data_IF_771317157936
#
_entry.id   IF_771317157936
#
_cell.length_a   1.000
_cell.length_b   1.000
_cell.length_c   1.000
_cell.angle_alpha   90.00
_cell.angle_beta   90.00
_cell.angle_gamma   90.00
#
_symmetry.space_group_name_H-M   'P 1'
#
loop_
_entity.id
_entity.type
_entity.pdbx_description
1 polymer ?
#
# COMPACT_ATOMS: atom_id res chain seq x y z
N UNK A 1 13.32 -3.87 29.00
CA UNK A 1 11.88 -4.71 29.83
C UNK A 1 12.26 -6.11 28.88
N UNK A 2 12.36 -7.49 29.44
CA UNK A 2 12.40 -8.40 27.97
C UNK A 2 11.46 -8.37 27.52
N UNK A 3 10.96 -8.79 26.58
CA UNK A 3 9.72 -9.74 25.64
C UNK A 3 9.48 -10.78 25.89
N UNK A 4 8.73 -11.32 26.95
CA UNK A 4 8.61 -12.81 26.94
C UNK A 4 7.71 -13.37 26.18
N UNK A 5 8.34 -14.04 24.97
CA UNK A 5 7.81 -14.80 23.91
C UNK A 5 7.23 -15.67 24.66
N UNK A 6 5.97 -16.13 24.40
CA UNK A 6 5.01 -17.12 25.40
C UNK A 6 5.00 -18.76 24.40
N UNK A 7 5.69 -19.38 24.86
CA UNK A 7 5.77 -20.52 24.02
C UNK A 7 4.41 -21.87 23.74
N UNK A 8 3.56 -22.56 23.21
CA UNK A 8 2.63 -23.23 23.67
C UNK A 8 2.04 -23.79 24.65
N UNK A 9 3.43 -24.05 25.14
CA UNK A 9 4.01 -25.12 26.74
C UNK A 9 2.98 -24.52 27.60
N UNK A 10 3.32 -22.91 27.20
CA UNK A 10 2.47 -22.36 28.65
C UNK A 10 1.52 -22.18 28.63
N UNK A 11 1.05 -21.98 27.82
CA UNK A 11 -0.90 -21.77 27.97
C UNK A 11 -1.36 -23.35 28.16
N UNK A 12 -0.47 -24.39 28.11
CA UNK A 12 -1.18 -25.18 28.92
C UNK A 12 -1.16 -25.78 30.27
N UNK A 13 -0.31 -24.89 30.88
CA UNK A 13 -0.23 -25.01 32.29
C UNK A 13 -1.30 -24.42 33.14
N UNK A 14 -1.86 -23.02 32.32
CA UNK A 14 -2.99 -22.55 32.79
C UNK A 14 -4.27 -23.29 32.86
N UNK A 15 -4.45 -24.14 32.06
CA UNK A 15 -5.86 -24.98 32.07
C UNK A 15 -6.03 -25.86 33.15
N UNK A 16 -4.81 -26.61 34.04
CA UNK A 16 -4.57 -27.72 34.66
C UNK A 16 -4.91 -27.02 36.32
N UNK A 17 -5.60 -25.91 36.82
CA UNK A 17 -5.98 -26.15 37.90
C UNK A 17 -7.85 -25.65 38.31
N UNK A 18 -8.28 -26.63 37.99
CA UNK A 18 -9.75 -27.17 38.19
C UNK A 18 -10.41 -27.80 37.41
N UNK A 19 -10.17 -29.82 37.98
CA UNK A 19 -11.14 -30.70 37.26
C UNK A 19 -12.56 -30.55 37.91
N UNK A 20 -13.46 -30.75 37.22
CA UNK A 20 -14.37 -31.43 37.57
C UNK A 20 -15.74 -30.73 35.92
N UNK A 21 -15.92 -32.28 35.31
CA UNK A 21 -16.91 -32.41 34.55
C UNK A 21 -17.16 -32.26 32.79
N UNK A 22 -16.60 -33.47 32.30
CA UNK A 22 -17.59 -34.13 31.07
C UNK A 22 -17.89 -33.42 30.36
N UNK A 23 -17.42 -32.75 28.97
CA UNK A 23 -18.29 -32.25 27.92
C UNK A 23 -17.89 -30.68 26.58
N UNK A 24 -16.12 -30.79 27.25
CA UNK A 24 -16.07 -29.47 26.13
C UNK A 24 -15.27 -30.07 25.37
N UNK A 25 -15.19 -31.04 24.58
CA UNK A 25 -14.06 -31.94 23.68
C UNK A 25 -14.16 -30.93 22.38
N UNK A 26 -15.61 -30.42 21.90
CA UNK A 26 -15.80 -30.82 20.97
C UNK A 26 -16.13 -28.96 20.53
N UNK A 27 -15.68 -27.83 21.40
CA UNK A 27 -16.28 -26.32 21.55
C UNK A 27 -14.88 -25.66 21.43
N UNK A 28 -13.23 -25.99 21.21
CA UNK A 28 -12.78 -25.06 21.70
C UNK A 28 -11.22 -25.37 20.22
N UNK A 29 -12.14 -25.40 19.21
CA UNK A 29 -11.84 -25.34 17.88
C UNK A 29 -12.29 -24.38 17.01
N UNK A 30 -12.85 -23.27 17.51
CA UNK A 30 -13.20 -22.20 17.12
C UNK A 30 -12.38 -21.16 16.80
N UNK A 31 -11.22 -21.05 15.77
CA UNK A 31 -10.02 -20.45 15.55
C UNK A 31 -10.17 -18.94 16.35
N UNK A 32 -8.73 -18.84 17.34
CA UNK A 32 -8.40 -18.02 17.93
C UNK A 32 -8.47 -16.86 16.76
N UNK A 33 -9.66 -16.34 16.29
CA UNK A 33 -9.74 -15.15 14.85
C UNK A 33 -9.41 -14.16 15.40
N UNK A 34 -8.57 -13.43 14.80
CA UNK A 34 -8.32 -11.57 15.54
C UNK A 34 -9.50 -10.77 14.84
N UNK A 35 -10.03 -9.98 15.27
CA UNK A 35 -11.05 -8.96 14.92
C UNK A 35 -10.29 -7.70 15.26
N UNK A 36 -11.11 -6.38 14.28
CA UNK A 36 -10.52 -5.24 14.68
C UNK A 36 -12.31 -4.77 15.15
N UNK A 37 -12.86 -4.06 16.10
CA UNK A 37 -13.31 -3.31 16.96
C UNK A 37 -13.08 -1.99 16.54
N UNK A 38 -14.22 -1.29 15.81
CA UNK A 38 -14.04 0.24 15.90
C UNK A 38 -15.49 0.69 16.68
N UNK A 39 -14.53 1.70 17.21
CA UNK A 39 -15.55 2.59 18.55
C UNK A 39 -15.00 4.01 18.11
N UNK A 40 -16.56 4.30 19.28
CA UNK A 40 -16.36 5.80 19.04
C UNK A 40 -15.93 6.59 19.71
N UNK A 41 -15.80 6.08 21.20
CA UNK A 41 -15.61 6.89 22.38
C UNK A 41 -15.03 6.01 23.19
N UNK A 42 -14.35 6.53 24.20
CA UNK A 42 -14.01 5.65 25.65
C UNK A 42 -14.33 4.54 26.22
N UNK A 43 -15.92 4.94 26.09
CA UNK A 43 -17.05 3.50 27.00
C UNK A 43 -16.59 2.64 25.89
N UNK A 44 -16.74 2.90 24.42
CA UNK A 44 -16.69 2.10 23.80
C UNK A 44 -15.30 1.08 23.72
N UNK A 45 -14.27 2.04 23.54
CA UNK A 45 -12.80 1.19 23.98
C UNK A 45 -12.82 0.53 24.98
N UNK A 46 -13.08 1.20 26.00
CA UNK A 46 -12.82 0.35 27.78
C UNK A 46 -14.06 -1.54 27.21
N UNK A 47 -14.67 -0.89 26.46
CA UNK A 47 -15.96 -2.12 26.42
C UNK A 47 -14.87 -2.92 25.54
N UNK A 48 -14.58 -3.26 24.27
CA UNK A 48 -14.03 -3.94 23.35
C UNK A 48 -12.43 -4.42 23.98
N UNK A 49 -11.52 -3.39 24.33
CA UNK A 49 -10.59 -3.85 25.36
C UNK A 49 -11.10 -4.81 26.49
N UNK A 50 -11.73 -4.80 27.33
CA UNK A 50 -11.72 -5.23 28.64
C UNK A 50 -12.72 -7.09 28.28
N UNK A 51 -13.05 -7.11 27.14
CA UNK A 51 -13.48 -8.40 26.55
C UNK A 51 -12.58 -9.19 25.50
N UNK A 52 -11.72 -8.47 25.03
CA UNK A 52 -10.19 -9.13 24.27
C UNK A 52 -9.66 -10.33 25.31
N UNK A 53 -9.75 -11.44 24.53
CA UNK A 53 -9.43 -12.53 25.26
C UNK A 53 -7.76 -12.63 24.86
N UNK A 54 -6.90 -12.25 25.03
CA UNK A 54 -5.80 -11.40 24.42
C UNK A 54 -5.12 -10.21 24.84
N UNK A 55 -3.82 -10.01 24.57
CA UNK A 55 -3.46 -8.47 24.67
C UNK A 55 -4.14 -8.30 23.52
N UNK A 56 -4.37 -6.98 23.69
CA UNK A 56 -5.33 -6.30 22.10
C UNK A 56 -3.97 -4.93 22.04
N UNK A 57 -4.34 -4.26 21.10
CA UNK A 57 -4.04 -3.13 20.04
C UNK A 57 -4.33 -2.43 19.90
N UNK A 58 -4.70 -1.26 20.21
CA UNK A 58 -5.06 0.24 20.09
C UNK A 58 -4.26 0.95 18.84
N UNK A 59 -5.02 1.37 17.72
CA UNK A 59 -4.77 1.99 16.70
C UNK A 59 -5.99 3.32 16.80
N UNK A 60 -5.30 4.28 17.40
CA UNK A 60 -5.94 5.71 17.89
C UNK A 60 -6.05 6.78 16.43
N UNK A 61 -7.18 7.29 16.02
CA UNK A 61 -7.51 7.80 14.91
C UNK A 61 -8.19 8.95 15.38
N UNK A 62 -8.23 8.97 17.23
CA UNK A 62 -8.97 10.43 16.61
C UNK A 62 -8.63 11.83 17.36
N UNK A 63 -7.22 12.08 16.88
CA UNK A 63 -6.91 13.63 16.57
C UNK A 63 -7.68 14.09 15.36
N UNK A 64 -7.89 13.24 14.87
CA UNK A 64 -8.48 14.00 13.32
C UNK A 64 -9.84 13.11 12.89
N UNK A 65 -10.26 12.17 13.94
CA UNK A 65 -11.34 11.44 13.44
C UNK A 65 -11.96 11.33 14.98
N UNK A 66 -13.17 10.49 14.67
CA UNK A 66 -14.03 10.28 15.88
C UNK A 66 -13.36 8.62 16.43
N UNK A 67 -12.93 7.77 16.08
CA UNK A 67 -12.76 6.31 15.73
C UNK A 67 -11.27 5.85 16.28
N UNK A 68 -11.50 5.13 16.95
CA UNK A 68 -10.20 3.82 17.58
C UNK A 68 -10.17 2.94 17.51
N UNK A 69 -9.65 2.14 16.45
CA UNK A 69 -9.69 0.82 16.01
C UNK A 69 -9.39 -0.17 17.47
N UNK A 70 -9.61 -1.20 18.02
CA UNK A 70 -9.41 -2.08 19.11
C UNK A 70 -9.22 -3.50 18.31
N UNK A 71 -8.08 -3.69 18.08
CA UNK A 71 -7.82 -4.74 17.45
C UNK A 71 -7.12 -6.12 18.60
N UNK A 72 -7.67 -7.30 18.26
CA UNK A 72 -7.77 -8.80 19.68
C UNK A 72 -8.72 -9.38 19.27
N UNK A 73 -8.50 -10.72 19.99
CA UNK A 73 -8.94 -11.98 19.99
C UNK A 73 -10.76 -11.95 20.61
N UNK A 74 -11.57 -12.21 20.03
CA UNK A 74 -12.28 -12.17 20.25
C UNK A 74 -13.81 -12.94 20.14
N UNK A 75 -14.10 -14.29 21.53
CA UNK A 75 -14.83 -15.13 21.20
C UNK A 75 -16.28 -14.57 20.69
N UNK A 76 -16.98 -15.32 19.74
CA UNK A 76 -18.10 -15.36 19.15
C UNK A 76 -19.45 -14.61 20.37
N UNK A 77 -19.22 -14.77 21.53
CA UNK A 77 -20.09 -14.43 22.27
C UNK A 77 -19.92 -13.02 22.67
N UNK A 78 -18.27 -12.49 22.72
CA UNK A 78 -18.32 -10.89 23.01
C UNK A 78 -18.50 -9.94 21.88
N UNK A 79 -18.22 -10.80 20.44
CA UNK A 79 -18.56 -9.99 19.40
C UNK A 79 -19.89 -9.74 19.21
N UNK A 80 -20.61 -10.75 19.68
CA UNK A 80 -22.41 -10.41 19.70
C UNK A 80 -22.64 -9.51 20.56
N UNK A 81 -22.02 -9.32 21.57
CA UNK A 81 -22.19 -8.60 23.11
C UNK A 81 -21.75 -6.94 22.27
N UNK A 82 -20.78 -6.89 21.74
CA UNK A 82 -20.21 -5.47 21.32
C UNK A 82 -20.80 -5.07 20.13
N UNK A 83 -21.33 -5.85 19.09
CA UNK A 83 -22.37 -5.40 18.30
C UNK A 83 -23.99 -4.39 18.40
N UNK A 84 -24.42 -4.90 19.99
CA UNK A 84 -25.23 -4.43 20.19
C UNK A 84 -25.19 -2.93 21.28
N UNK A 85 -24.11 -2.67 21.07
CA UNK A 85 -23.98 -1.20 21.90
C UNK A 85 -24.25 -0.33 20.74
N UNK A 86 -24.35 0.59 21.16
CA UNK A 86 -24.57 2.25 20.64
C UNK A 86 -23.06 3.31 19.93
N UNK A 87 -21.86 2.79 21.12
CA UNK A 87 -20.43 3.22 20.58
C UNK A 87 -19.16 2.23 20.38
N UNK A 88 -20.40 1.01 19.48
CA UNK A 88 -19.32 -0.03 18.85
C UNK A 88 -20.33 0.72 17.21
N UNK A 89 -19.13 1.31 16.24
CA UNK A 89 -19.61 1.18 14.99
C UNK A 89 -19.34 0.26 14.37
N UNK A 90 -18.72 -1.24 14.13
CA UNK A 90 -18.28 -2.42 14.04
C UNK A 90 -17.37 -3.14 14.39
N UNK A 91 -17.88 -4.53 14.26
CA UNK A 91 -17.24 -5.80 14.42
C UNK A 91 -16.67 -6.16 12.93
N UNK A 92 -15.41 -6.15 12.82
CA UNK A 92 -14.56 -7.10 11.43
C UNK A 92 -13.98 -8.10 12.15
N UNK A 93 -13.44 -8.79 11.13
CA UNK A 93 -12.22 -10.10 11.14
C UNK A 93 -11.03 -8.74 10.47
N UNK A 94 -10.29 -9.42 11.77
CA UNK A 94 -8.93 -8.92 11.09
C UNK A 94 -8.43 -9.66 10.16
N UNK A 95 -8.83 -9.46 8.72
CA UNK A 95 -8.05 -10.46 7.24
C UNK A 95 -7.34 -10.38 6.98
N UNK A 96 -6.79 -11.03 5.74
CA UNK A 96 -5.24 -10.58 5.33
C UNK A 96 -5.76 -10.23 3.62
N UNK A 97 -5.24 -9.28 3.45
CA UNK A 97 -5.30 -8.95 1.76
C UNK A 97 -4.05 -9.24 1.11
N UNK A 98 -4.11 -9.15 0.07
CA UNK A 98 -2.68 -9.67 -1.02
C UNK A 98 -2.06 -8.69 -1.02
N UNK A 99 -0.82 -8.60 -2.11
CA UNK A 99 -0.60 -7.89 -3.09
C UNK A 99 -1.35 -8.12 -4.43
N UNK A 100 -1.34 -6.98 -5.24
CA UNK A 100 -2.34 -7.46 -6.13
C UNK A 100 -1.07 -7.25 -7.72
N UNK A 101 -0.37 -8.18 -7.68
CA UNK A 101 0.01 -8.31 -8.85
C UNK A 101 0.80 -9.73 -9.17
N UNK A 102 1.39 -10.16 -10.50
CA UNK A 102 1.56 -11.57 -11.11
C UNK A 102 2.81 -11.40 -11.60
N UNK A 103 3.75 -12.11 -11.39
CA UNK A 103 5.11 -12.57 -12.02
C UNK A 103 5.37 -12.57 -13.85
N UNK A 104 5.89 -11.57 -14.08
CA UNK A 104 6.11 -11.65 -15.75
C UNK A 104 7.15 -11.14 -15.93
N UNK A 105 8.22 -12.18 -15.12
CA UNK A 105 9.88 -12.11 -15.59
C UNK A 105 10.57 -13.16 -14.51
N UNK A 106 11.92 -13.33 -15.11
CA UNK A 106 12.99 -13.73 -13.82
C UNK A 106 13.55 -12.44 -13.30
N UNK A 107 14.31 -12.90 -12.22
CA UNK A 107 15.31 -11.79 -12.12
C UNK A 107 16.33 -11.20 -12.78
N UNK A 108 16.48 -10.11 -13.47
CA UNK A 108 17.52 -9.78 -14.67
C UNK A 108 18.41 -8.77 -13.55
N UNK A 109 19.88 -8.67 -14.37
CA UNK A 109 20.74 -8.40 -13.45
C UNK A 109 21.36 -6.93 -13.99
N UNK A 110 21.78 -6.34 -12.94
CA UNK A 110 22.17 -4.64 -13.65
C UNK A 110 23.07 -5.10 -14.97
N UNK A 111 22.65 -4.27 -16.04
CA UNK A 111 22.83 -4.15 -17.45
C UNK A 111 23.88 -2.86 -17.64
N UNK A 112 24.47 -2.13 -18.97
CA UNK A 112 25.45 -1.19 -18.94
C UNK A 112 24.37 -0.07 -19.23
N UNK A 113 24.68 0.98 -18.54
CA UNK A 113 23.52 1.67 -18.79
C UNK A 113 22.23 1.95 -17.72
N UNK A 114 21.53 2.66 -17.44
CA UNK A 114 20.13 3.22 -16.94
C UNK A 114 19.01 2.92 -18.62
N UNK A 115 18.16 2.26 -18.08
CA UNK A 115 16.87 2.09 -18.67
C UNK A 115 15.60 2.62 -18.76
N UNK A 116 15.29 3.73 -19.41
CA UNK A 116 14.04 4.30 -19.41
C UNK A 116 12.60 3.50 -19.38
N UNK A 117 12.09 2.43 -18.25
CA UNK A 117 10.81 2.08 -18.51
C UNK A 117 9.41 2.32 -19.40
N UNK A 118 9.01 1.73 -19.78
CA UNK A 118 7.71 2.27 -21.25
C UNK A 118 7.33 2.77 -19.95
N UNK A 119 6.78 2.48 -18.98
CA UNK A 119 5.84 3.30 -18.21
C UNK A 119 6.10 4.62 -17.52
N UNK A 120 7.14 4.81 -17.39
CA UNK A 120 7.76 6.03 -17.06
C UNK A 120 7.88 7.28 -18.25
N UNK A 121 8.38 6.60 -19.25
CA UNK A 121 8.00 7.44 -20.18
C UNK A 121 6.73 7.69 -20.95
N UNK A 122 5.51 6.76 -20.83
CA UNK A 122 4.41 6.70 -21.05
C UNK A 122 3.67 7.78 -20.53
N UNK A 123 4.03 8.09 -19.12
CA UNK A 123 3.35 8.99 -18.10
C UNK A 123 3.99 10.14 -18.34
N UNK A 124 5.33 10.50 -19.38
CA UNK A 124 5.80 11.86 -19.28
C UNK A 124 6.63 12.52 -18.56
N UNK A 125 6.84 11.39 -17.30
CA UNK A 125 7.93 11.75 -16.29
C UNK A 125 9.05 11.77 -16.92
N UNK A 126 10.19 11.22 -17.98
CA UNK A 126 11.00 11.77 -18.39
C UNK A 126 11.25 13.31 -18.88
N UNK A 127 9.77 13.82 -19.62
CA UNK A 127 9.82 15.44 -19.74
C UNK A 127 9.71 16.30 -18.56
N UNK A 128 9.13 15.34 -17.45
CA UNK A 128 9.43 16.50 -16.38
C UNK A 128 10.44 16.26 -15.27
N UNK A 129 11.15 15.32 -15.38
CA UNK A 129 12.98 15.28 -15.23
C UNK A 129 13.81 16.20 -15.97
N UNK A 130 13.29 16.32 -17.74
CA UNK A 130 14.24 17.22 -18.24
C UNK A 130 14.16 18.94 -17.82
N UNK A 131 12.60 18.96 -17.56
CA UNK A 131 12.66 20.28 -16.70
C UNK A 131 13.05 20.79 -15.10
N UNK A 132 13.70 19.23 -14.60
CA UNK A 132 14.14 19.98 -13.58
C UNK A 132 13.25 19.27 -12.33
N UNK A 133 11.99 18.76 -12.05
CA UNK A 133 10.85 18.27 -11.67
C UNK A 133 11.34 16.54 -11.34
N UNK A 134 11.73 16.53 -10.17
CA UNK A 134 12.67 15.20 -9.93
C UNK A 134 11.56 14.13 -8.69
N UNK A 135 10.75 15.28 -7.40
CA UNK A 135 10.22 15.09 -6.85
C UNK A 135 11.10 15.20 -5.39
N UNK A 136 12.08 15.74 -5.36
CA UNK A 136 12.82 16.27 -4.26
C UNK A 136 12.04 16.80 -3.25
N UNK A 137 12.25 16.94 -1.98
CA UNK A 137 11.55 17.53 -1.00
C UNK A 137 10.08 15.94 -0.79
N UNK A 138 9.61 15.37 -1.30
CA UNK A 138 8.24 14.93 -1.37
C UNK A 138 8.54 13.45 -0.47
N UNK A 139 7.82 12.93 0.31
CA UNK A 139 7.92 11.59 1.35
C UNK A 139 6.76 10.93 0.95
N UNK A 140 7.31 9.61 0.44
CA UNK A 140 6.40 8.56 -0.42
C UNK A 140 6.12 7.22 0.42
N UNK A 141 5.09 7.31 1.46
CA UNK A 141 4.82 6.39 1.66
C UNK A 141 4.31 4.81 1.52
N UNK A 142 5.85 3.63 1.11
CA UNK A 142 5.71 2.22 0.49
C UNK A 142 4.64 1.44 2.02
N UNK A 143 3.33 1.32 1.44
CA UNK A 143 2.63 -0.03 2.36
C UNK A 143 2.22 -1.13 1.69
N UNK A 144 3.46 -1.67 1.65
CA UNK A 144 3.67 -2.98 0.91
C UNK A 144 4.66 -4.18 1.97
N UNK A 145 5.48 -5.06 1.59
CA UNK A 145 6.26 -5.83 1.57
C UNK A 145 7.77 -5.53 2.14
N UNK A 146 7.65 -4.54 2.25
CA UNK A 146 9.07 -3.74 2.64
C UNK A 146 9.69 -3.19 1.07
N UNK A 147 10.82 -2.20 1.06
CA UNK A 147 11.66 -2.40 0.34
C UNK A 147 13.14 -2.88 0.31
N UNK A 148 13.64 -3.39 -0.67
CA UNK A 148 15.33 -3.99 -0.40
C UNK A 148 16.15 -2.77 0.20
N UNK A 149 16.73 -2.81 1.21
CA UNK A 149 17.57 -1.94 1.90
C UNK A 149 18.46 -1.56 1.32
N UNK A 150 19.39 -2.78 0.12
CA UNK A 150 20.99 -2.08 -0.27
C UNK A 150 20.49 -2.16 -1.53
N UNK A 151 19.71 -2.00 -1.69
CA UNK A 151 19.40 -2.04 -3.62
C UNK A 151 19.52 -0.89 -3.79
N UNK A 152 21.23 -0.95 -5.01
CA UNK A 152 21.93 0.36 -5.48
C UNK A 152 21.21 1.38 -6.28
N UNK A 153 19.91 0.71 -6.42
CA UNK A 153 19.14 1.91 -7.71
C UNK A 153 18.06 2.81 -6.56
N UNK A 154 17.91 2.47 -5.62
CA UNK A 154 17.09 2.93 -4.80
C UNK A 154 17.85 3.52 -3.15
N UNK A 155 19.21 3.40 -3.26
CA UNK A 155 19.86 4.01 -2.19
C UNK A 155 19.87 4.70 -1.58
N UNK A 156 19.70 5.85 -2.40
CA UNK A 156 19.44 7.87 -2.64
C UNK A 156 18.32 8.02 -2.40
N UNK A 157 17.26 7.42 -2.64
CA UNK A 157 16.08 7.50 -2.86
C UNK A 157 15.17 7.29 -0.83
N UNK A 158 15.99 5.95 -0.74
CA UNK A 158 15.57 6.07 0.85
C UNK A 158 15.96 6.58 1.39
N UNK A 159 15.02 6.90 2.61
CA UNK A 159 14.77 7.43 3.86
C UNK A 159 16.31 7.00 4.70
N UNK A 160 16.77 7.70 5.65
CA UNK A 160 17.88 6.84 6.69
C UNK A 160 17.13 5.92 7.25
N UNK A 161 17.59 4.83 6.89
CA UNK A 161 17.35 3.78 8.04
C UNK A 161 17.35 3.88 9.67
N UNK A 162 17.90 4.55 10.29
CA UNK A 162 18.32 4.52 11.67
C UNK A 162 17.71 5.82 12.11
N UNK A 163 16.66 6.76 11.12
CA UNK A 163 15.72 7.69 11.18
C UNK A 163 14.48 7.42 12.19
N UNK A 164 14.00 8.23 12.83
CA UNK A 164 13.09 7.63 13.56
C UNK A 164 12.00 7.88 12.85
N UNK A 165 11.09 6.93 12.70
CA UNK A 165 9.52 7.02 12.10
C UNK A 165 9.68 6.78 10.78
N UNK A 166 11.00 6.78 10.44
CA UNK A 166 11.08 6.64 9.01
C UNK A 166 10.61 5.33 8.37
N UNK A 167 10.98 4.40 9.39
CA UNK A 167 10.53 3.20 8.63
C UNK A 167 9.47 2.11 9.59
N UNK A 168 8.88 1.33 9.00
CA UNK A 168 8.44 0.36 10.46
C UNK A 168 7.69 -0.92 9.63
N UNK A 169 7.81 -1.78 10.24
CA UNK A 169 7.26 -3.27 10.01
C UNK A 169 6.15 -3.97 11.18
N UNK A 170 5.33 -4.03 10.13
CA UNK A 170 4.45 -5.05 11.78
C UNK A 170 3.82 -6.10 11.08
N UNK A 171 5.08 -6.62 9.77
CA UNK A 171 5.62 -7.68 9.75
C UNK A 171 7.31 -7.69 9.61
N UNK A 172 7.61 -8.58 10.36
CA UNK A 172 8.82 -8.38 10.24
C UNK A 172 9.87 -9.49 9.00
N UNK A 173 10.49 -8.81 8.22
CA UNK A 173 11.54 -9.57 7.53
C UNK A 173 11.97 -10.81 8.17
N UNK A 174 11.92 -11.79 7.10
CA UNK A 174 12.92 -13.14 7.65
C UNK A 174 13.71 -13.60 6.67
N UNK A 175 14.72 -13.85 7.17
CA UNK A 175 15.94 -14.32 5.94
C UNK A 175 17.07 -13.97 6.19
N UNK A 176 18.41 -14.14 5.79
CA UNK A 176 19.67 -13.61 5.19
C UNK A 176 19.82 -12.59 5.08
N UNK A 177 19.04 -11.96 3.88
CA UNK A 177 19.21 -10.53 2.96
C UNK A 177 18.04 -9.83 3.63
N UNK A 178 17.54 -9.80 4.86
CA UNK A 178 17.28 -8.78 6.18
C UNK A 178 17.80 -7.93 7.00
N UNK A 179 18.65 -7.05 6.37
CA UNK A 179 19.65 -5.77 7.34
C UNK A 179 18.78 -5.20 8.30
N UNK A 180 17.13 -5.18 7.77
CA UNK A 180 16.04 -4.30 9.04
C UNK A 180 14.57 -5.24 9.42
N UNK A 181 14.01 -4.96 10.05
CA UNK A 181 12.48 -5.80 10.18
C UNK A 181 12.05 -5.09 8.78
N UNK A 182 11.87 -3.86 8.40
CA UNK A 182 11.07 -3.26 7.51
C UNK A 182 11.85 -3.80 5.93
N UNK A 183 12.75 -4.70 5.73
CA UNK A 183 13.74 -4.98 4.44
C UNK A 183 12.51 -6.10 3.33
N UNK A 184 12.50 -5.65 2.32
CA UNK A 184 11.75 -6.62 1.56
C UNK A 184 12.18 -8.27 1.38
N UNK A 185 11.38 -9.08 1.67
CA UNK A 185 11.46 -10.06 1.55
C UNK A 185 11.09 -11.11 0.43
N UNK A 186 10.19 -10.39 -0.06
CA UNK A 186 9.37 -11.14 -1.27
C UNK A 186 9.53 -10.32 -2.47
N UNK A 187 10.19 -8.75 -3.10
CA UNK A 187 10.92 -8.32 -4.17
C UNK A 187 9.07 -7.53 -4.37
N UNK A 188 8.14 -7.47 -4.01
CA UNK A 188 7.02 -7.09 -4.63
C UNK A 188 7.18 -5.26 -4.41
N UNK A 189 7.59 -4.92 -2.72
CA UNK A 189 7.46 -3.40 -2.41
C UNK A 189 9.03 -2.97 -3.31
N UNK A 190 9.60 -3.49 -3.55
CA UNK A 190 11.29 -3.09 -4.25
C UNK A 190 10.71 -2.43 -5.19
N UNK A 191 9.64 -3.45 -5.83
CA UNK A 191 9.36 -2.99 -7.60
C UNK A 191 8.28 -2.16 -7.45
N UNK A 192 7.75 -2.32 -6.00
CA UNK A 192 6.44 -1.00 -6.38
C UNK A 192 7.56 0.46 -6.04
N UNK A 193 8.10 0.31 -5.31
CA UNK A 193 9.55 1.42 -4.15
C UNK A 193 10.26 2.19 -5.81
N UNK A 194 10.52 1.50 -6.94
CA UNK A 194 11.29 1.53 -7.86
C UNK A 194 10.63 2.20 -8.94
N UNK A 195 9.67 1.91 -9.09
CA UNK A 195 8.24 2.20 -10.05
C UNK A 195 8.14 4.05 -9.42
N UNK A 196 8.17 4.18 -7.87
CA UNK A 196 7.82 5.36 -7.73
C UNK A 196 9.31 6.23 -8.04
N UNK A 197 10.13 5.85 -7.02
CA UNK A 197 11.89 6.70 -7.11
C UNK A 197 13.09 5.80 -7.49
N UNK A 198 13.08 5.10 -7.92
CA UNK A 198 13.89 4.33 -8.60
C UNK A 198 15.39 5.86 -9.30
N UNK A 199 16.62 5.81 -8.28
CA UNK A 199 17.48 6.88 -8.67
C UNK A 199 17.62 7.16 -10.37
N UNK A 200 17.88 8.24 -10.80
CA UNK A 200 18.40 8.45 -12.31
C UNK A 200 20.00 8.95 -12.04
N UNK A 201 21.11 7.64 -12.57
CA UNK A 201 22.27 7.87 -11.82
C UNK A 201 22.93 6.82 -13.14
N UNK A 202 22.65 6.73 -13.91
CA UNK A 202 23.46 6.14 -15.26
C UNK A 202 23.21 4.69 -14.80
N UNK A 203 22.74 4.21 -13.99
CA UNK A 203 22.53 2.18 -13.70
C UNK A 203 20.92 2.03 -13.79
N UNK A 204 20.79 0.48 -13.77
CA UNK A 204 19.21 0.44 -13.52
C UNK A 204 18.41 1.07 -14.37
N UNK A 205 16.99 1.18 -13.55
CA UNK A 205 15.80 1.53 -13.96
C UNK A 205 15.34 3.30 -13.26
N UNK A 206 14.68 4.37 -13.98
CA UNK A 206 14.50 5.47 -13.57
C UNK A 206 12.81 5.17 -12.77
N UNK A 207 12.65 5.78 -11.55
CA UNK A 207 11.18 6.20 -11.19
C UNK A 207 10.33 7.43 -12.10
N UNK A 208 9.33 7.70 -11.58
CA UNK A 208 8.52 8.96 -11.57
C UNK A 208 9.10 9.63 -10.85
N UNK A 209 9.76 9.93 -9.59
CA UNK A 209 9.91 11.00 -8.94
C UNK A 209 10.99 10.11 -8.30
N UNK A 210 12.29 10.44 -9.18
CA UNK A 210 13.33 10.05 -8.83
C UNK A 210 14.37 10.19 -7.75
N UNK A 211 13.92 11.77 -7.06
CA UNK A 211 14.23 12.31 -5.74
C UNK A 211 13.66 12.34 -4.57
N UNK A 212 12.48 11.69 -4.65
CA UNK A 212 11.18 11.57 -3.30
C UNK A 212 12.22 10.75 -2.68
N UNK A 213 12.05 11.06 -1.44
CA UNK A 213 12.19 10.13 -0.16
C UNK A 213 11.07 9.13 0.25
N UNK A 214 11.92 7.87 0.18
CA UNK A 214 10.76 6.78 0.21
C UNK A 214 11.27 6.49 1.35
N UNK A 215 9.65 5.72 1.97
CA UNK A 215 9.96 5.20 3.22
C UNK A 215 8.76 3.80 3.10
N UNK A 216 9.93 2.77 3.46
CA UNK A 216 9.17 1.41 3.80
C UNK A 216 8.37 1.21 5.04
N UNK A 217 6.83 0.87 4.48
CA UNK A 217 5.83 0.29 5.32
C UNK A 217 5.49 -1.30 5.26
N UNK A 218 6.15 -2.01 6.10
CA UNK A 218 6.21 -3.13 5.56
C UNK A 218 4.88 -4.00 6.52
N UNK A 219 3.62 -4.41 5.40
CA UNK A 219 2.51 -5.15 6.75
C UNK A 219 2.58 -6.17 6.06
N UNK A 220 2.95 -6.81 5.23
CA UNK A 220 3.18 -7.93 4.09
C UNK A 220 4.12 -8.46 4.30
N UNK A 221 4.11 -10.10 4.74
CA UNK A 221 5.17 -11.34 4.89
C UNK A 221 5.53 -11.62 3.27
N UNK A 222 6.99 -12.56 3.34
CA UNK A 222 7.40 -13.10 1.80
C UNK A 222 6.32 -13.69 0.88
N UNK A 223 5.61 -13.92 1.43
CA UNK A 223 4.13 -15.18 0.94
C UNK A 223 3.12 -13.61 0.57
N UNK A 224 3.02 -12.58 0.64
CA UNK A 224 1.95 -11.86 0.44
C UNK A 224 0.99 -11.95 0.98
N UNK A 225 1.17 -11.97 2.51
CA UNK A 225 -0.15 -11.89 3.11
C UNK A 225 -0.34 -11.05 4.39
N UNK A 226 -1.22 -9.69 4.15
CA UNK A 226 -1.05 -8.62 4.78
C UNK A 226 -2.14 -8.30 5.43
N UNK A 227 -1.88 -7.92 7.12
CA UNK A 227 -3.03 -8.10 7.95
C UNK A 227 -4.11 -6.62 7.64
N UNK A 228 -5.08 -6.46 8.14
CA UNK A 228 -5.75 -5.48 7.60
C UNK A 228 -5.31 -4.48 9.21
N UNK A 229 -5.27 -4.94 10.45
CA UNK A 229 -4.68 -4.46 11.37
C UNK A 229 -3.37 -3.46 11.03
N UNK A 230 -2.68 -4.18 10.82
CA UNK A 230 -1.11 -3.73 9.92
C UNK A 230 -1.05 -2.39 8.93
N UNK A 231 -2.11 -2.72 8.20
CA UNK A 231 -2.22 -1.73 7.12
C UNK A 231 -2.99 -0.43 7.38
N UNK A 232 -4.37 -0.71 8.42
CA UNK A 232 -4.57 0.48 9.29
C UNK A 232 -3.43 1.08 10.04
N UNK A 233 -2.79 0.57 10.41
CA UNK A 233 -1.46 1.41 11.65
C UNK A 233 -0.88 1.87 11.12
N UNK A 234 -0.29 1.30 9.81
CA UNK A 234 0.75 1.39 8.56
C UNK A 234 -0.02 3.23 7.96
N UNK A 235 -1.35 3.34 7.56
CA UNK A 235 -1.67 4.49 7.24
C UNK A 235 -1.61 5.50 8.75
N UNK A 236 -2.55 4.98 8.80
CA UNK A 236 -2.23 6.21 10.13
C UNK A 236 -0.55 6.70 10.62
N UNK A 237 0.45 5.57 10.63
CA UNK A 237 1.75 6.50 11.25
C UNK A 237 2.08 6.54 9.70
N UNK A 238 2.32 6.84 8.35
CA UNK A 238 2.35 7.80 7.74
C UNK A 238 1.73 9.07 7.53
N UNK A 239 0.44 9.36 7.84
CA UNK A 239 -0.67 10.17 7.94
C UNK A 239 0.45 11.29 9.81
N UNK A 240 0.82 10.25 10.59
CA UNK A 240 1.30 10.79 11.70
C UNK A 240 2.53 12.10 11.44
N UNK A 241 3.49 10.72 10.46
CA UNK A 241 4.74 11.10 10.32
C UNK A 241 4.64 12.58 9.09
N UNK A 242 3.44 13.17 8.50
CA UNK A 242 2.86 14.10 7.69
C UNK A 242 3.53 13.91 6.32
N UNK A 243 3.89 12.51 6.12
CA UNK A 243 4.15 12.57 4.77
C UNK A 243 3.13 13.01 3.34
N UNK A 244 3.55 12.94 2.13
CA UNK A 244 2.57 13.68 1.10
C UNK A 244 2.04 12.51 0.83
N UNK A 245 2.42 11.18 0.18
CA UNK A 245 1.60 10.74 -0.58
C UNK A 245 2.22 9.04 0.36
N UNK A 246 0.84 7.95 0.19
CA UNK A 246 1.04 6.94 0.28
C UNK A 246 0.67 5.62 -0.63
N UNK A 247 1.16 4.54 -1.08
CA UNK A 247 1.37 3.90 -2.06
C UNK A 247 0.75 2.47 -1.49
N UNK A 248 -0.40 2.39 -2.13
CA UNK A 248 -1.17 0.94 -1.20
C UNK A 248 -1.26 -0.33 -2.59
N UNK A 249 -0.18 -1.02 -3.05
CA UNK A 249 -0.51 -2.05 -4.18
C UNK A 249 -0.88 -3.17 -3.51
N UNK A 250 -2.05 -3.27 -2.62
CA UNK A 250 -2.26 -4.24 -2.09
C UNK A 250 -4.14 -4.23 -1.88
N UNK A 251 -4.80 -5.35 -1.95
CA UNK A 251 -6.40 -5.47 -1.97
C UNK A 251 -6.82 -6.38 -1.63
N UNK A 252 -8.27 -6.83 -1.56
CA UNK A 252 -9.68 -7.57 -1.11
C UNK A 252 -10.44 -7.28 -1.74
N UNK A 253 -11.21 -8.40 -2.27
CA UNK A 253 -12.89 -8.02 -2.70
C UNK A 253 -14.10 -7.65 -1.51
N UNK A 254 -13.24 -7.43 -0.42
CA UNK A 254 -14.04 -7.03 0.67
C UNK A 254 -13.92 -6.29 1.61
N UNK A 255 -14.93 -5.45 1.02
CA UNK A 255 -15.28 -3.92 2.36
C UNK A 255 -14.97 -4.15 3.73
N UNK A 256 -13.51 -3.00 4.34
CA UNK A 256 -13.40 -2.88 5.32
C UNK A 256 -13.37 -1.85 6.07
N UNK A 257 -14.21 -1.73 7.07
CA UNK A 257 -14.57 -0.24 7.75
C UNK A 257 -13.22 0.00 8.40
N UNK A 258 -12.57 -0.45 8.76
CA UNK A 258 -11.25 -0.69 9.78
C UNK A 258 -10.68 0.71 8.45
N UNK A 259 -10.31 0.09 6.94
CA UNK A 259 -9.33 0.66 6.14
C UNK A 259 -9.96 2.12 5.89
N UNK A 260 -10.82 2.12 5.50
CA UNK A 260 -11.94 3.19 5.13
C UNK A 260 -11.51 4.50 6.20
N UNK A 261 -11.61 4.23 7.80
CA UNK A 261 -11.61 4.65 8.93
C UNK A 261 -10.03 5.72 9.10
N UNK A 262 -9.28 4.73 8.80
CA UNK A 262 -7.76 4.77 8.73
C UNK A 262 -7.45 5.98 7.11
N UNK A 263 -8.03 5.41 5.89
CA UNK A 263 -7.90 6.86 4.88
C UNK A 263 -8.66 7.83 5.19
N UNK A 264 -9.80 7.74 6.04
CA UNK A 264 -10.48 8.91 6.50
C UNK A 264 -9.27 9.96 7.41
N UNK A 265 -8.36 9.34 8.52
CA UNK A 265 -7.50 9.66 8.70
C UNK A 265 -6.51 10.24 7.83
N UNK A 266 -5.85 9.58 7.43
CA UNK A 266 -4.92 9.97 6.36
C UNK A 266 -5.25 11.06 5.07
N UNK A 267 -7.15 11.41 4.91
CA UNK A 267 -6.63 12.53 4.26
C UNK A 267 -7.26 13.97 5.08
N UNK A 268 -7.61 13.92 6.37
CA UNK A 268 -8.07 14.97 7.08
C UNK A 268 -6.56 15.19 7.76
N UNK A 269 -5.07 14.49 7.47
CA UNK A 269 -3.77 14.48 8.17
C UNK A 269 -3.41 15.40 6.63
N UNK A 270 -3.86 15.13 5.36
CA UNK A 270 -3.02 16.14 4.69
C UNK A 270 -2.51 15.14 3.55
N UNK A 271 -2.28 14.07 3.49
CA UNK A 271 -1.55 12.57 2.81
C UNK A 271 -2.37 12.22 1.89
N UNK A 272 -2.36 11.71 0.54
CA UNK A 272 -3.12 11.05 -0.35
C UNK A 272 -2.68 9.75 -0.15
N UNK A 273 -3.74 8.77 -0.21
CA UNK A 273 -3.89 7.20 -0.14
C UNK A 273 -3.83 7.09 -1.77
N UNK A 274 -3.30 6.45 -2.65
CA UNK A 274 -2.92 5.62 -3.64
C UNK A 274 -2.81 4.45 -3.59
N UNK A 275 -4.10 3.97 -4.30
CA UNK A 275 -4.28 2.21 -3.97
C UNK A 275 -4.97 1.68 -5.60
N UNK A 276 -4.51 0.62 -5.82
CA UNK A 276 -4.36 -0.50 -6.97
C UNK A 276 -5.92 -0.81 -7.16
N UNK A 277 -6.46 -0.83 -8.00
CA UNK A 277 -8.33 -0.91 -7.81
C UNK A 277 -7.94 -2.41 -7.71
N UNK A 278 -7.24 -3.30 -8.49
CA UNK A 278 -8.08 -4.93 -8.53
C UNK A 278 -6.97 -5.54 -9.69
N UNK A 279 -6.83 -7.23 -9.39
CA UNK A 279 -6.66 -7.76 -10.69
C UNK A 279 -7.45 -8.83 -11.28
N UNK A 280 -8.66 -8.69 -11.68
CA UNK A 280 -9.82 -9.34 -11.10
C UNK A 280 -10.56 -9.51 -12.56
N UNK A 281 -10.23 -8.24 -13.70
CA UNK A 281 -10.55 -8.35 -14.97
C UNK A 281 -11.88 -7.88 -15.41
N UNK A 282 -13.01 -7.94 -14.55
CA UNK A 282 -14.09 -8.62 -14.72
C UNK A 282 -14.96 -6.86 -13.92
N UNK A 283 -15.81 -6.79 -14.85
CA UNK A 283 -17.31 -5.22 -14.52
C UNK A 283 -17.28 -5.27 -13.11
N UNK A 284 -17.26 -4.17 -12.32
CA UNK A 284 -17.57 -4.02 -10.74
C UNK A 284 -17.19 -4.98 -9.68
N UNK A 285 -15.69 -4.57 -10.37
CA UNK A 285 -14.77 -5.75 -9.53
C UNK A 285 -13.20 -5.04 -8.65
N UNK A 286 -14.23 -3.48 -8.47
CA UNK A 286 -12.53 -3.06 -7.92
C UNK A 286 -12.28 -3.16 -6.53
N UNK A 287 -11.20 -3.44 -6.03
CA UNK A 287 -11.23 -3.77 -4.32
C UNK A 287 -11.33 -3.01 -3.55
N UNK A 288 -11.01 -3.21 -2.41
CA UNK A 288 -10.70 -2.37 -1.44
C UNK A 288 -9.27 -2.28 -0.64
N UNK A 289 -8.60 -1.51 -0.35
CA UNK A 289 -9.23 -0.15 0.18
C UNK A 289 -9.69 0.63 -1.50
N UNK A 290 -9.10 0.72 -2.43
CA UNK A 290 -9.14 1.58 -3.81
C UNK A 290 -10.56 1.69 -3.98
N UNK A 291 -12.09 1.51 -3.75
CA UNK A 291 -13.50 1.09 -3.75
C UNK A 291 -13.99 2.39 -2.74
N UNK A 292 -13.06 2.82 -1.69
CA UNK A 292 -13.38 3.84 -0.81
C UNK A 292 -12.90 5.64 -1.82
N UNK A 293 -14.00 6.40 -1.21
CA UNK A 293 -13.53 7.38 -1.98
C UNK A 293 -12.37 8.27 -1.57
N UNK A 294 -11.99 7.62 -0.28
CA UNK A 294 -10.87 8.22 0.49
C UNK A 294 -9.29 8.00 -0.44
N UNK A 295 -9.07 6.76 -1.11
CA UNK A 295 -8.39 6.24 -1.95
C UNK A 295 -8.83 6.91 -3.18
N UNK A 296 -7.32 7.12 -3.71
CA UNK A 296 -7.34 7.50 -5.06
C UNK A 296 -6.98 5.89 -6.08
N UNK A 297 -8.14 5.47 -6.53
CA UNK A 297 -7.89 4.27 -7.44
C UNK A 297 -7.69 4.08 -8.58
N UNK A 298 -6.69 3.12 -8.88
CA UNK A 298 -5.88 3.33 -10.08
C UNK A 298 -5.97 2.18 -10.64
N UNK A 299 -6.24 2.32 -11.86
CA UNK A 299 -6.77 0.95 -13.19
C UNK A 299 -4.43 0.57 -13.75
N UNK A 300 -4.91 -0.42 -14.62
CA UNK A 300 -4.16 -0.59 -15.07
C UNK A 300 -3.80 -0.74 -17.18
N UNK A 301 -3.15 -0.46 -17.55
CA UNK A 301 -3.39 -0.20 -18.91
C UNK A 301 -1.99 -1.21 -19.38
N UNK A 302 -2.24 -1.32 -20.97
CA UNK A 302 -0.97 -1.97 -21.62
C UNK A 302 -0.25 -0.64 -22.27
N UNK A 303 1.38 -1.40 -23.19
CA UNK A 303 1.91 -0.21 -23.40
C UNK A 303 0.97 0.06 -24.82
N UNK A 304 -0.13 -0.33 -25.61
CA UNK A 304 -0.90 0.16 -26.31
C UNK A 304 -1.89 0.91 -26.40
N UNK A 305 -2.13 1.19 -25.07
CA UNK A 305 -3.26 2.00 -24.02
C UNK A 305 -4.50 1.23 -24.02
N UNK A 306 -4.38 -0.15 -23.86
CA UNK A 306 -5.52 -0.71 -24.05
C UNK A 306 -5.97 -1.08 -22.45
N UNK A 307 -6.72 -1.38 -22.03
CA UNK A 307 -7.31 -1.56 -20.39
C UNK A 307 -6.66 -3.02 -20.41
N UNK A 308 -5.46 -3.68 -19.13
CA UNK A 308 -4.82 -4.44 -19.14
C UNK A 308 -6.02 -5.41 -18.95
N UNK A 309 -6.27 -6.79 -19.15
CA UNK A 309 -7.12 -7.87 -19.24
C UNK A 309 -6.83 -8.34 -17.97
N UNK A 310 -6.16 -7.86 -16.81
CA UNK A 310 -6.69 -7.87 -15.59
C UNK A 310 -6.95 -7.37 -14.57
N UNK A 311 -6.93 -5.41 -15.23
CA UNK A 311 -7.24 -4.86 -14.61
C UNK A 311 -8.95 -4.71 -14.07
N UNK A 312 -9.15 -4.39 -12.91
CA UNK A 312 -10.59 -4.67 -12.42
C UNK A 312 -10.46 -2.99 -12.54
N UNK A 313 -12.42 -3.20 -12.71
CA UNK A 313 -12.80 -2.00 -13.14
C UNK A 313 -14.48 -1.91 -12.67
N UNK A 314 -14.97 -0.31 -12.78
CA UNK A 314 -16.19 -0.08 -11.91
C UNK A 314 -16.16 1.48 -12.12
N UNK A 315 -17.11 1.99 -11.87
CA UNK A 315 -17.37 3.09 -11.38
C UNK A 315 -16.77 3.78 -9.99
N UNK A 316 -15.59 3.26 -9.69
CA UNK A 316 -15.36 3.74 -8.37
C UNK A 316 -13.65 3.79 -9.38
N UNK A 317 -13.13 3.23 -10.41
CA UNK A 317 -11.83 3.76 -10.76
C UNK A 317 -12.03 5.46 -11.02
N UNK A 318 -10.82 5.87 -10.43
CA UNK A 318 -10.61 7.59 -10.89
C UNK A 318 -9.69 7.42 -11.30
N UNK A 319 -8.37 6.68 -12.16
CA UNK A 319 -7.33 7.31 -13.18
C UNK A 319 -6.70 6.24 -13.33
N UNK A 320 -6.22 6.32 -14.58
CA UNK A 320 -5.35 4.49 -15.41
C UNK A 320 -3.83 5.03 -15.35
N UNK A 321 -3.25 3.66 -15.24
CA UNK A 321 -1.46 3.93 -14.86
C UNK A 321 -1.44 3.30 -15.91
N UNK A 322 0.16 2.61 -16.50
CA UNK A 322 0.97 1.82 -16.91
C UNK A 322 1.23 0.70 -15.74
N UNK A 323 0.21 -0.64 -15.95
CA UNK A 323 0.40 -1.95 -15.00
C UNK A 323 0.92 -3.18 -15.82
N UNK A 324 1.07 -3.44 -17.49
CA UNK A 324 1.18 -4.78 -17.94
C UNK A 324 2.71 -3.99 -18.41
N UNK A 325 3.91 -5.89 -17.90
CA UNK A 325 4.08 -5.68 -18.28
C UNK A 325 5.93 -4.11 -17.81
N UNK A 326 5.53 -4.11 -16.70
CA UNK A 326 6.28 -3.20 -15.77
C UNK A 326 7.76 -3.49 -15.25
N UNK A 327 8.87 -2.37 -16.47
CA UNK A 327 10.54 -3.26 -15.05
C UNK A 327 10.45 -2.08 -14.04
N UNK A 328 11.12 -3.34 -13.25
CA UNK A 328 11.55 -2.06 -11.84
C UNK A 328 12.54 -2.75 -11.11
N UNK A 329 13.23 -2.09 -10.00
CA UNK A 329 13.51 -2.85 -9.07
C UNK A 329 13.04 -4.34 -8.35
N UNK A 330 13.85 -4.66 -7.94
CA UNK A 330 13.57 -6.61 -6.70
C UNK A 330 14.52 -6.59 -6.31
N UNK A 331 14.27 -7.31 -5.26
CA UNK A 331 15.43 -8.03 -4.50
C UNK A 331 15.88 -9.10 -5.07
N UNK A 332 17.48 -8.19 -5.26
CA UNK A 332 18.43 -8.60 -5.75
C UNK A 332 18.80 -8.41 -7.76
N UNK A 333 17.80 -7.50 -7.97
CA UNK A 333 18.21 -6.86 -8.94
C UNK A 333 16.88 -6.03 -9.63
N UNK A 334 16.34 -6.76 -11.28
CA UNK A 334 15.31 -5.92 -11.99
C UNK A 334 14.32 -7.17 -12.42
N UNK A 335 13.18 -6.72 -12.51
CA UNK A 335 12.19 -7.83 -12.51
C UNK A 335 10.68 -7.26 -13.57
N UNK A 336 10.33 -7.36 -14.47
CA UNK A 336 9.37 -7.08 -15.08
C UNK A 336 8.27 -8.07 -14.55
N UNK A 337 7.25 -7.31 -14.14
CA UNK A 337 5.59 -7.33 -13.39
C UNK A 337 4.38 -6.98 -14.20
N UNK A 338 3.53 -8.01 -13.68
CA UNK A 338 1.99 -7.41 -14.50
C UNK A 338 0.81 -6.98 -13.19
N UNK A 339 0.22 -5.73 -13.35
CA UNK A 339 -0.58 -5.70 -12.22
C UNK A 339 -1.09 -4.47 -12.09
N UNK A 340 -2.63 -4.13 -11.12
CA UNK A 340 -2.68 -2.80 -10.79
C UNK A 340 -1.45 -2.27 -9.47
N UNK A 341 -1.00 -3.03 -9.02
CA UNK A 341 0.04 -2.67 -8.37
C UNK A 341 1.03 -1.93 -8.77
N UNK A 342 1.60 -2.49 -9.78
CA UNK A 342 2.82 -1.83 -10.79
C UNK A 342 1.77 -0.51 -11.37
N UNK A 343 0.65 -0.13 -11.97
CA UNK A 343 0.13 0.97 -12.17
C UNK A 343 0.09 2.13 -10.55
N UNK A 344 -0.33 1.96 -9.75
CA UNK A 344 -0.50 2.61 -8.58
C UNK A 344 0.82 3.46 -7.95
N UNK A 345 1.73 2.93 -8.33
CA UNK A 345 3.22 3.55 -8.08
C UNK A 345 3.72 4.37 -9.08
N UNK A 346 3.04 4.71 -10.42
CA UNK A 346 3.19 5.53 -11.61
C UNK A 346 2.25 6.72 -10.76
N UNK A 347 0.87 6.61 -10.43
CA UNK A 347 -0.06 7.63 -9.89
C UNK A 347 0.62 8.33 -8.69
N UNK A 348 1.33 7.24 -7.86
CA UNK A 348 1.87 7.81 -6.50
C UNK A 348 2.96 8.58 -6.59
N UNK A 349 4.28 8.43 -7.61
CA UNK A 349 5.11 9.25 -7.69
C UNK A 349 4.58 10.20 -8.87
N UNK A 350 3.65 10.47 -9.10
CA UNK A 350 2.80 11.88 -10.08
C UNK A 350 2.49 12.79 -9.08
N UNK A 351 1.79 11.85 -7.75
CA UNK A 351 1.00 13.13 -6.68
C UNK A 351 2.62 13.57 -6.05
N UNK A 352 3.64 12.70 -6.02
CA UNK A 352 4.79 12.92 -4.92
C UNK A 352 5.50 14.20 -6.01
N UNK A 353 5.56 14.50 -7.29
CA UNK A 353 6.07 15.53 -7.87
C UNK A 353 5.62 16.47 -7.71
N UNK A 354 3.77 16.79 -7.50
CA UNK A 354 2.72 17.47 -7.53
C UNK A 354 3.13 18.18 -5.78
N UNK A 355 3.30 17.54 -5.03
CA UNK A 355 3.34 17.64 -3.61
C UNK A 355 5.12 18.24 -3.21
N UNK A 356 6.27 18.09 -4.14
CA UNK A 356 7.24 18.45 -4.36
C UNK A 356 7.16 20.25 -4.69
N UNK A 357 6.21 20.31 -6.32
CA UNK A 357 5.63 21.71 -6.36
C UNK A 357 4.90 22.56 -5.54
N UNK A 358 4.66 21.99 -4.49
CA UNK A 358 4.03 22.54 -3.42
C UNK A 358 2.09 22.52 -3.18
N UNK A 359 1.78 21.49 -3.85
CA UNK A 359 0.45 21.19 -4.25
C UNK A 359 0.05 20.62 -2.57
N UNK A 360 -1.40 20.89 -2.46
CA UNK A 360 -1.68 20.26 -1.14
C UNK A 360 -2.05 18.89 -1.53
N UNK A 361 -2.73 18.28 -1.13
CA UNK A 361 -3.04 16.49 -1.29
C UNK A 361 -4.10 16.63 -2.08
N UNK A 362 -5.32 17.14 -1.63
CA UNK A 362 -6.30 17.38 -2.88
C UNK A 362 -6.44 18.31 -3.68
N UNK A 363 -5.93 19.41 -3.66
CA UNK A 363 -5.40 19.98 -5.30
C UNK A 363 -4.26 19.34 -6.09
N UNK A 364 -3.52 18.23 -5.44
CA UNK A 364 -2.54 17.55 -6.49
C UNK A 364 -3.70 16.27 -7.25
N UNK A 365 -4.79 15.41 -6.08
CA UNK A 365 -5.27 14.59 -6.76
C UNK A 365 -6.69 15.17 -7.49
N UNK A 366 -7.15 16.30 -7.65
CA UNK A 366 -7.73 16.86 -8.73
C UNK A 366 -6.74 17.58 -9.82
N UNK A 367 -5.86 17.33 -9.58
CA UNK A 367 -4.56 18.40 -11.01
C UNK A 367 -4.95 16.55 -11.35
N UNK A 368 -4.17 15.78 -11.17
CA UNK A 368 -3.85 14.39 -11.88
C UNK A 368 -5.19 13.86 -12.37
N UNK A 369 -6.31 14.19 -12.07
CA UNK A 369 -7.50 13.86 -13.07
C UNK A 369 -7.77 14.80 -14.09
N UNK A 370 -7.78 16.11 -13.74
CA UNK A 370 -8.30 17.27 -14.75
C UNK A 370 -7.15 17.42 -15.99
N UNK A 371 -6.07 16.64 -15.95
CA UNK A 371 -4.88 16.67 -16.83
C UNK A 371 -4.24 15.27 -17.14
N UNK A 372 -5.25 14.66 -16.81
CA UNK A 372 -4.98 12.99 -17.33
C UNK A 372 -5.67 12.72 -19.01
N UNK A 373 -4.64 12.28 -19.83
CA UNK A 373 -5.00 11.65 -20.91
C UNK A 373 -6.22 11.12 -21.58
N UNK A 374 -7.08 11.91 -21.91
CA UNK A 374 -8.45 10.41 -23.08
C UNK A 374 -8.04 9.71 -23.55
N UNK A 375 -7.27 8.16 -23.18
CA UNK A 375 -6.49 7.79 -23.94
C UNK A 375 -7.93 6.31 -24.97
N UNK A 376 -9.20 6.96 -25.00
CA UNK A 376 -9.88 5.72 -25.12
C UNK A 376 -11.17 5.24 -24.39
N UNK A 377 -10.88 5.19 -23.21
CA UNK A 377 -11.11 4.18 -22.38
C UNK A 377 -12.84 4.82 -21.91
N UNK A 378 -13.76 3.05 -21.61
CA UNK A 378 -14.42 4.14 -20.99
C UNK A 378 -14.39 4.60 -19.44
N UNK A 379 -15.19 5.40 -19.07
CA UNK A 379 -15.15 5.75 -17.31
C UNK A 379 -14.92 4.88 -16.30
N UNK A 380 -15.77 3.61 -16.10
CA UNK A 380 -15.85 3.03 -15.70
C UNK A 380 -14.37 1.78 -15.74
N UNK A 381 -13.43 2.25 -16.56
CA UNK A 381 -12.26 1.88 -17.10
C UNK A 381 -10.86 2.51 -17.09
N UNK A 382 -10.94 3.51 -17.07
CA UNK A 382 -9.78 4.59 -17.23
C UNK A 382 -9.84 6.00 -16.17
N UNK A 383 -11.38 5.57 -15.53
CA UNK A 383 -12.07 7.06 -14.44
C UNK A 383 -11.92 8.16 -15.29
N UNK A 384 -10.72 9.24 -14.84
CA UNK A 384 -10.76 10.93 -15.63
C UNK A 384 -9.52 10.71 -16.79
N UNK A 385 -8.94 9.15 -17.05
CA UNK A 385 -7.99 9.03 -18.14
C UNK A 385 -6.63 8.43 -17.98
N UNK A 386 -5.88 8.42 -18.80
CA UNK A 386 -4.19 7.96 -18.19
C UNK A 386 -3.64 8.62 -17.51
N UNK A 387 -2.57 8.85 -16.37
CA UNK A 387 -2.01 9.98 -16.02
C UNK A 387 -0.87 10.67 -16.65
N UNK A 388 -0.60 11.79 -16.66
CA UNK A 388 0.32 12.37 -17.31
C UNK A 388 1.04 13.67 -15.97
N UNK A 389 1.93 13.24 -16.27
CA UNK A 389 2.97 13.91 -15.04
C UNK A 389 3.67 14.95 -15.69
N UNK A 390 3.93 15.20 -16.62
CA UNK A 390 4.15 16.34 -17.35
C UNK A 390 3.09 17.75 -17.49
N UNK A 391 1.65 17.49 -17.70
CA UNK A 391 0.86 18.31 -17.94
C UNK A 391 0.45 18.43 -16.27
N UNK A 392 0.50 17.22 -15.65
CA UNK A 392 0.27 17.72 -14.04
C UNK A 392 1.07 18.76 -13.65
N UNK A 393 2.08 18.92 -14.21
CA UNK A 393 3.05 19.80 -13.38
C UNK A 393 2.84 21.11 -14.53
N UNK A 394 2.24 21.13 -15.82
CA UNK A 394 1.86 22.27 -16.49
C UNK A 394 3.39 22.59 -17.43
N UNK A 395 3.97 21.25 -17.55
CA UNK A 395 4.38 21.42 -19.24
C UNK A 395 3.84 20.87 -20.22
N UNK A 396 4.12 21.06 -21.58
CA UNK A 396 3.97 20.66 -22.83
C UNK A 396 4.42 19.27 -22.59
N UNK A 397 3.34 18.27 -22.76
CA UNK A 397 2.84 16.95 -23.10
C UNK A 397 2.98 16.72 -24.13
N UNK A 398 3.57 15.63 -24.73
CA UNK A 398 3.38 15.75 -26.38
C UNK A 398 3.46 13.93 -26.71
N UNK A 399 2.67 13.33 -27.29
CA UNK A 399 3.57 11.85 -27.38
C UNK A 399 4.55 11.10 -28.45
N UNK A 400 5.55 11.46 -27.46
CA UNK A 400 7.04 11.10 -27.49
C UNK A 400 7.24 9.91 -28.26
N UNK A 401 6.22 8.32 -27.14
CA UNK A 401 6.20 7.25 -27.99
C UNK A 401 5.94 6.35 -26.84
N UNK A 402 6.31 5.04 -26.29
CA UNK A 402 6.46 4.41 -25.72
C UNK A 402 7.67 3.91 -25.74
N UNK A 403 8.59 3.63 -24.86
CA UNK A 403 9.61 3.09 -24.62
C UNK A 403 10.09 1.65 -25.18
N UNK A 404 11.03 0.85 -25.44
CA UNK A 404 10.85 -0.51 -25.74
C UNK A 404 10.34 -1.50 -24.33
N UNK A 405 10.42 -1.15 -22.86
CA UNK A 405 9.64 -1.77 -22.16
C UNK A 405 10.41 -3.12 -22.13
N UNK A 406 11.64 -3.01 -22.05
CA UNK A 406 13.14 -3.65 -21.50
C UNK A 406 13.07 -2.85 -20.26
N UNK A 407 13.59 -4.63 -19.75
CA UNK A 407 14.41 -4.13 -18.14
C UNK A 407 15.88 -4.11 -18.36
N UNK A 408 16.96 -3.65 -17.51
CA UNK A 408 18.43 -3.86 -17.79
C UNK A 408 18.37 -5.03 -18.20
N UNK A 409 19.63 -5.33 -18.88
CA UNK A 409 20.06 -6.50 -19.60
C UNK A 409 21.26 -7.07 -19.32
#
# INVERSE_FOLDING_TARGET
MVKQQWSRRDVLKSAAAGALGIGVGAAVYDRMDEYIVGTVDDDGIAAAASVSDVQHVLIDLTDLTSMTLVCGVFSKARRDSLRSRDDVAFVQRDRRLHHVGGAAGGIEQDGAGQTLPWGIDRVDADVAHDEGATGDGADVGVIDGGIDDDHPDLDGSLADPDGDGAHRAWEECSGDGCNYPWSDDGGHGSHVAGTVAAEDDDSGVVGVAPDATLHALKVCGATGGCRTSAIAEAIRHAADQGWDVMNLSLGSPQESPALQAAGEYALEAGVLPVAAAGNRGQPDSVGYPAAYEEFLAVSATTVEDGLARFSSRGPEVDIAAPGAGVCSASVGGYQTLDGTSMASPHVAGAAAQLAADGYAHDEARQRLLDTAEDIGLAENEGGAGLVDVAAALGYDSGDDGTGDGSCPS
#
